data_IF_766727628452
#
_entry.id   IF_766727628452
#
_cell.length_a   1.000
_cell.length_b   1.000
_cell.length_c   1.000
_cell.angle_alpha   90.00
_cell.angle_beta   90.00
_cell.angle_gamma   90.00
#
_symmetry.space_group_name_H-M   'P 1'
#
loop_
_entity.id
_entity.type
_entity.pdbx_description
1 polymer ?
#
# COMPACT_ATOMS: atom_id res chain seq x y z
N UNK A 1 70.32 19.33 11.55
CA UNK A 1 69.26 19.49 13.34
C UNK A 1 68.26 20.85 12.26
N UNK A 2 67.18 20.15 12.53
CA UNK A 2 66.07 21.32 11.87
C UNK A 2 65.65 22.05 13.35
N UNK A 3 65.94 23.55 12.45
CA UNK A 3 65.38 24.59 12.84
C UNK A 3 63.96 24.88 14.07
N UNK A 4 63.84 25.57 15.39
CA UNK A 4 63.09 25.51 15.77
C UNK A 4 61.78 26.31 15.25
N UNK A 5 61.88 27.14 13.81
CA UNK A 5 61.24 27.74 13.51
C UNK A 5 60.35 26.86 12.30
N UNK A 6 61.41 25.29 12.08
CA UNK A 6 60.67 24.58 10.97
C UNK A 6 60.12 23.67 11.86
N UNK A 7 60.00 23.46 13.62
CA UNK A 7 59.21 22.44 14.49
C UNK A 7 58.29 23.36 14.78
N UNK A 8 58.10 24.79 14.72
CA UNK A 8 57.29 25.59 15.42
C UNK A 8 56.01 25.45 14.12
N UNK A 9 56.11 25.20 12.77
CA UNK A 9 55.06 25.13 11.41
C UNK A 9 54.67 24.00 11.30
N UNK A 10 55.85 23.22 11.64
CA UNK A 10 55.45 21.70 11.77
C UNK A 10 54.03 21.10 12.77
N UNK A 11 54.19 21.59 13.91
CA UNK A 11 53.71 21.49 14.85
C UNK A 11 52.46 22.37 14.76
N UNK A 12 51.99 23.40 13.95
CA UNK A 12 50.98 24.06 13.81
C UNK A 12 49.95 23.40 12.63
N UNK A 13 50.69 22.51 11.83
CA UNK A 13 50.09 22.05 10.55
C UNK A 13 49.69 20.90 11.32
N UNK A 14 50.19 20.20 12.10
CA UNK A 14 49.90 19.26 12.81
C UNK A 14 48.52 19.51 13.50
N UNK A 15 48.36 20.62 14.26
CA UNK A 15 46.98 20.75 15.36
C UNK A 15 46.00 21.23 14.13
N UNK A 16 46.03 21.44 12.75
CA UNK A 16 45.24 22.18 11.87
C UNK A 16 44.91 20.91 11.44
N UNK A 17 45.59 20.14 10.81
CA UNK A 17 45.11 18.77 10.29
C UNK A 17 44.37 17.84 11.46
N UNK A 18 45.01 17.68 12.65
CA UNK A 18 44.19 17.01 14.11
C UNK A 18 42.88 17.78 13.97
N UNK A 19 42.21 19.11 14.00
CA UNK A 19 41.10 19.44 13.81
C UNK A 19 40.37 19.17 12.94
N UNK A 20 40.80 19.56 11.56
CA UNK A 20 40.50 18.90 10.35
C UNK A 20 39.90 17.11 10.13
N UNK A 21 40.41 16.36 11.25
CA UNK A 21 40.35 15.46 11.06
C UNK A 21 39.23 14.78 12.16
N UNK A 22 39.18 15.25 13.46
CA UNK A 22 37.76 15.34 14.67
C UNK A 22 36.61 16.12 13.61
N UNK A 23 36.94 17.34 12.93
CA UNK A 23 35.53 17.39 12.42
C UNK A 23 34.81 16.33 11.44
N UNK A 24 35.96 16.24 10.25
CA UNK A 24 35.65 15.34 9.40
C UNK A 24 34.83 13.76 10.17
N UNK A 25 35.12 13.09 11.51
CA UNK A 25 34.48 12.30 12.13
C UNK A 25 33.35 12.50 12.53
N UNK A 26 33.21 13.81 13.33
CA UNK A 26 31.91 13.72 12.92
C UNK A 26 31.31 14.34 12.37
N UNK A 27 31.69 14.90 10.73
CA UNK A 27 30.72 14.54 9.90
C UNK A 27 30.26 13.18 9.34
N UNK A 28 31.18 12.16 9.71
CA UNK A 28 30.69 11.04 8.76
C UNK A 28 30.11 10.07 9.97
N UNK A 29 29.65 10.62 11.90
CA UNK A 29 29.20 10.17 12.57
C UNK A 29 27.82 10.66 12.31
N UNK A 30 27.35 12.13 12.52
CA UNK A 30 26.23 12.28 12.12
C UNK A 30 25.06 11.99 10.50
N UNK A 31 26.16 11.39 9.55
CA UNK A 31 25.85 10.94 8.10
C UNK A 31 25.47 9.05 8.36
N UNK A 32 26.13 8.63 8.97
CA UNK A 32 26.26 7.66 9.54
C UNK A 32 24.91 7.12 10.75
N UNK A 33 24.94 8.17 11.38
CA UNK A 33 23.38 8.45 12.42
C UNK A 33 22.04 8.68 11.63
N UNK A 34 21.97 9.79 10.50
CA UNK A 34 21.39 9.43 9.41
C UNK A 34 20.70 8.51 8.96
N UNK A 35 21.74 7.94 8.15
CA UNK A 35 21.45 6.64 7.44
C UNK A 35 20.72 6.02 7.99
N UNK A 36 21.42 5.02 9.30
CA UNK A 36 20.57 4.37 10.54
C UNK A 36 19.11 4.35 10.35
N UNK A 37 18.64 6.03 10.66
CA UNK A 37 17.52 6.42 10.66
C UNK A 37 16.70 6.30 9.56
N UNK A 38 17.39 6.44 8.85
CA UNK A 38 16.34 6.82 7.40
C UNK A 38 16.30 5.33 6.58
N UNK A 39 17.25 3.48 7.16
CA UNK A 39 17.39 2.96 7.07
C UNK A 39 15.91 1.91 8.04
N UNK A 40 16.26 2.51 9.43
CA UNK A 40 14.86 2.17 10.24
C UNK A 40 13.51 2.60 9.87
N UNK A 41 13.28 3.45 9.21
CA UNK A 41 12.02 4.45 9.10
C UNK A 41 11.80 3.93 7.39
N UNK A 42 12.93 2.91 6.21
CA UNK A 42 12.45 2.62 4.91
C UNK A 42 11.88 1.44 5.88
N UNK A 43 12.26 0.69 6.62
CA UNK A 43 12.00 -0.58 7.62
C UNK A 43 10.50 -0.89 7.91
N UNK A 44 10.23 0.38 8.87
CA UNK A 44 9.10 0.90 9.39
C UNK A 44 7.49 0.59 8.48
N UNK A 45 8.38 1.46 7.20
CA UNK A 45 7.27 1.92 6.01
C UNK A 45 6.92 0.68 4.98
N UNK A 46 8.00 -0.35 5.25
CA UNK A 46 7.84 -2.06 4.88
C UNK A 46 6.97 -2.90 5.61
N UNK A 47 7.05 -2.23 6.74
CA UNK A 47 5.97 -3.42 7.36
C UNK A 47 4.71 -2.48 7.47
N UNK A 48 4.14 -1.66 7.61
CA UNK A 48 2.99 -0.66 7.35
C UNK A 48 2.50 -0.83 6.11
N UNK A 49 3.58 -1.31 4.74
CA UNK A 49 2.92 -1.11 3.65
C UNK A 49 3.36 -2.92 3.15
N UNK A 50 3.71 -3.75 3.80
CA UNK A 50 3.72 -5.04 3.35
C UNK A 50 2.70 -5.18 2.57
N UNK A 51 3.04 -5.18 1.17
CA UNK A 51 2.25 -6.33 0.55
C UNK A 51 2.26 -7.57 0.87
N UNK A 52 0.97 -8.12 1.26
CA UNK A 52 0.80 -9.18 1.49
C UNK A 52 1.07 -10.54 0.72
N UNK A 53 2.14 -11.81 1.09
CA UNK A 53 2.41 -12.71 0.88
C UNK A 53 1.00 -13.01 -0.61
N UNK A 54 0.68 -12.76 -1.56
CA UNK A 54 -0.28 -12.70 -2.21
C UNK A 54 -0.99 -14.22 -2.38
N UNK A 55 -2.22 -14.94 -1.62
CA UNK A 55 -2.17 -16.37 -1.38
C UNK A 55 -2.77 -16.73 -2.76
N UNK A 56 -2.58 -17.99 -3.40
CA UNK A 56 -2.09 -18.69 -4.62
C UNK A 56 -3.14 -18.12 -5.31
N UNK A 57 -4.32 -18.39 -4.20
CA UNK A 57 -5.96 -17.70 -5.00
C UNK A 57 -5.96 -16.11 -5.84
N UNK A 58 -5.33 -15.25 -5.19
CA UNK A 58 -5.14 -13.80 -5.19
C UNK A 58 -4.23 -13.64 -6.24
N UNK A 59 -3.20 -14.56 -6.31
CA UNK A 59 -2.00 -14.70 -7.45
C UNK A 59 -3.30 -15.39 -8.67
N UNK A 60 -4.10 -15.66 -8.73
CA UNK A 60 -4.98 -16.15 -10.16
C UNK A 60 -5.94 -15.20 -10.71
N UNK A 61 -6.46 -14.14 -10.34
CA UNK A 61 -7.34 -13.18 -10.55
C UNK A 61 -7.06 -11.49 -11.30
N UNK A 62 -5.42 -11.95 -11.51
CA UNK A 62 -5.54 -10.83 -12.34
C UNK A 62 -3.64 -10.46 -11.98
N UNK A 63 -3.71 -9.42 -12.22
CA UNK A 63 -2.40 -8.55 -11.82
C UNK A 63 -3.12 -7.83 -10.63
N UNK A 64 -2.38 -8.05 -9.21
CA UNK A 64 -3.24 -7.03 -7.88
C UNK A 64 -2.50 -6.41 -8.50
N UNK A 65 -3.05 -4.72 -8.71
CA UNK A 65 -2.33 -3.38 -8.71
C UNK A 65 -2.24 -2.89 -7.60
N UNK A 66 -3.29 -2.64 -6.61
CA UNK A 66 -3.25 -2.03 -5.14
C UNK A 66 -3.62 -2.78 -4.61
N UNK A 67 -2.96 -2.46 -3.14
CA UNK A 67 -3.36 -3.18 -2.02
C UNK A 67 -3.45 -2.25 -0.58
N UNK A 68 -4.59 -2.61 0.09
CA UNK A 68 -4.77 -1.48 1.61
C UNK A 68 -5.12 -2.38 2.61
N UNK A 69 -4.26 -2.27 3.78
CA UNK A 69 -4.89 -3.11 4.85
C UNK A 69 -6.77 -2.55 6.04
N UNK A 70 -7.13 -3.47 6.06
CA UNK A 70 -8.43 -2.70 6.33
C UNK A 70 -8.67 -3.95 7.25
N UNK A 71 -9.92 -3.42 8.45
CA UNK A 71 -10.90 -4.22 8.99
C UNK A 71 -12.24 -4.43 8.34
N UNK A 72 -12.10 -5.84 8.08
CA UNK A 72 -13.28 -5.83 7.78
C UNK A 72 -14.88 -6.61 8.96
N UNK A 73 -15.84 -5.33 8.73
CA UNK A 73 -16.62 -5.89 9.76
C UNK A 73 -18.08 -6.90 9.05
N UNK A 74 -18.31 -7.83 9.84
CA UNK A 74 -18.36 -8.90 9.55
C UNK A 74 -20.56 -8.82 9.62
N UNK A 75 -21.05 -7.84 8.72
CA UNK A 75 -22.43 -7.74 8.53
C UNK A 75 -23.22 -8.73 8.82
N UNK A 76 -23.29 -9.99 9.33
CA UNK A 76 -24.44 -10.86 9.34
C UNK A 76 -25.74 -10.20 10.50
N UNK A 77 -26.71 -10.61 9.90
CA UNK A 77 -27.64 -10.11 10.29
C UNK A 77 -28.16 -10.02 11.79
N UNK A 78 -28.05 -9.21 13.24
CA UNK A 78 -28.64 -9.08 14.73
C UNK A 78 -27.67 -9.30 15.06
N UNK A 79 -26.54 -9.13 14.91
CA UNK A 79 -25.25 -9.22 16.36
C UNK A 79 -24.35 -8.35 16.22
N UNK A 80 -24.03 -7.50 17.13
CA UNK A 80 -23.17 -6.52 17.51
C UNK A 80 -22.09 -6.06 16.00
N UNK A 81 -22.23 -5.26 15.41
CA UNK A 81 -21.00 -4.69 14.53
C UNK A 81 -19.59 -4.50 15.22
N UNK A 82 -19.28 -5.49 15.96
CA UNK A 82 -18.15 -5.14 17.02
C UNK A 82 -16.94 -6.00 16.34
N UNK A 83 -16.87 -7.58 15.84
CA UNK A 83 -15.89 -8.33 15.30
C UNK A 83 -15.77 -7.55 13.99
N UNK A 84 -14.90 -6.86 14.08
CA UNK A 84 -14.06 -6.68 12.89
C UNK A 84 -12.67 -7.58 12.75
N UNK A 85 -12.28 -8.52 11.80
CA UNK A 85 -11.42 -8.83 11.31
C UNK A 85 -9.93 -8.16 10.47
N UNK A 86 -8.91 -8.06 10.85
CA UNK A 86 -8.04 -7.51 9.95
C UNK A 86 -8.04 -8.14 8.53
N UNK A 87 -8.07 -7.78 7.70
CA UNK A 87 -8.26 -7.87 5.93
C UNK A 87 -7.30 -7.20 5.15
N UNK A 88 -7.03 -8.13 4.03
CA UNK A 88 -6.40 -7.16 2.82
C UNK A 88 -7.46 -7.11 1.96
N UNK A 89 -7.83 -5.40 1.45
CA UNK A 89 -8.40 -5.55 -0.01
C UNK A 89 -6.94 -5.35 -0.92
N UNK A 90 -7.46 -6.03 -2.27
CA UNK A 90 -6.59 -6.10 -3.21
C UNK A 90 -7.52 -5.98 -4.51
N UNK A 91 -7.15 -4.97 -5.15
CA UNK A 91 -7.97 -4.38 -6.08
C UNK A 91 -6.99 -4.63 -7.25
N UNK A 92 -7.53 -5.72 -8.44
CA UNK A 92 -7.09 -5.88 -9.90
C UNK A 92 -8.16 -5.87 -10.76
N UNK A 93 -7.30 -5.97 -12.06
CA UNK A 93 -8.20 -5.32 -13.47
C UNK A 93 -9.18 -6.13 -13.42
N UNK A 94 -9.51 -7.12 -12.86
CA UNK A 94 -10.84 -8.29 -13.23
C UNK A 94 -11.61 -7.77 -11.94
N UNK A 95 -10.94 -8.05 -10.51
CA UNK A 95 -12.11 -7.77 -9.60
C UNK A 95 -11.26 -7.10 -8.23
N UNK A 96 -11.96 -7.75 -7.01
CA UNK A 96 -11.63 -7.09 -5.78
C UNK A 96 -11.94 -8.37 -4.79
N UNK A 97 -10.70 -8.31 -4.30
CA UNK A 97 -10.45 -9.80 -3.47
C UNK A 97 -10.02 -9.03 -1.94
N UNK A 98 -10.91 -9.97 -1.18
CA UNK A 98 -10.52 -9.87 0.10
C UNK A 98 -9.94 -11.30 0.63
N UNK A 99 -8.73 -10.79 1.19
CA UNK A 99 -7.52 -11.90 2.07
C UNK A 99 -7.89 -11.57 3.43
N UNK A 100 -8.87 -12.25 4.30
CA UNK A 100 -8.70 -12.36 6.10
C UNK A 100 -8.41 -14.25 6.43
N UNK A 101 -7.77 -13.98 7.31
CA UNK A 101 -7.34 -15.01 8.49
C UNK A 101 -8.64 -16.10 8.31
N UNK A 102 -9.51 -15.80 8.73
CA UNK A 102 -11.03 -16.99 8.88
C UNK A 102 -11.68 -17.01 7.28
N UNK A 103 -11.73 -16.21 6.60
CA UNK A 103 -12.32 -15.85 5.38
C UNK A 103 -11.62 -15.25 4.72
N UNK A 104 -11.92 -15.40 2.81
CA UNK A 104 -11.06 -14.90 1.83
C UNK A 104 -12.62 -15.13 0.79
N UNK A 105 -12.99 -13.90 0.12
CA UNK A 105 -14.15 -13.53 -0.83
C UNK A 105 -13.47 -12.93 -2.28
N UNK A 106 -13.78 -12.89 -3.17
CA UNK A 106 -13.48 -13.17 -4.35
C UNK A 106 -14.26 -12.44 -5.19
N UNK A 107 -14.73 -10.40 -5.78
CA UNK A 107 -15.33 -10.80 -6.23
C UNK A 107 -15.29 -9.82 -7.58
N UNK A 108 -15.39 -10.30 -8.73
CA UNK A 108 -15.43 -9.96 -10.32
C UNK A 108 -16.03 -8.30 -10.27
N UNK A 109 -15.70 -7.27 -10.85
CA UNK A 109 -16.13 -5.93 -11.06
C UNK A 109 -17.24 -5.97 -11.51
N UNK A 110 -17.74 -7.05 -12.63
CA UNK A 110 -19.31 -6.84 -13.17
C UNK A 110 -20.25 -7.75 -11.72
N UNK A 111 -19.99 -7.83 -10.98
CA UNK A 111 -20.63 -8.17 -9.17
C UNK A 111 -21.16 -6.97 -8.91
N UNK A 112 -20.38 -6.08 -9.04
CA UNK A 112 -20.44 -5.08 -8.34
C UNK A 112 -21.16 -4.29 -8.22
N UNK A 113 -22.67 -4.17 -7.71
CA UNK A 113 -23.60 -3.51 -7.56
C UNK A 113 -23.60 -1.74 -7.72
N UNK A 114 -22.94 -2.12 -6.51
CA UNK A 114 -23.01 -0.74 -5.71
C UNK A 114 -21.26 -0.15 -4.83
N UNK A 115 -21.00 0.97 -4.40
CA UNK A 115 -20.14 1.09 -3.52
C UNK A 115 -20.07 2.30 -3.09
N UNK A 116 -19.91 2.68 -2.08
CA UNK A 116 -20.01 4.24 -1.59
C UNK A 116 -19.30 4.33 0.20
N UNK A 117 -19.04 5.17 0.34
CA UNK A 117 -18.65 5.64 2.12
C UNK A 117 -19.59 6.03 2.85
N UNK A 118 -19.87 5.19 4.30
CA UNK A 118 -21.10 5.82 4.87
C UNK A 118 -20.21 5.80 6.64
N UNK A 119 -20.49 6.71 7.14
CA UNK A 119 -19.65 6.72 8.33
C UNK A 119 -18.46 6.52 8.44
N UNK A 120 -17.29 6.80 7.40
CA UNK A 120 -15.99 6.68 7.49
C UNK A 120 -15.88 5.12 6.73
N UNK A 121 -16.48 4.53 6.56
CA UNK A 121 -16.12 3.35 6.50
C UNK A 121 -16.47 2.92 5.04
N UNK A 122 -16.01 1.94 4.03
CA UNK A 122 -15.99 1.72 2.50
C UNK A 122 -17.18 0.80 2.61
N UNK A 123 -18.49 0.95 1.64
CA UNK A 123 -19.59 -0.39 1.80
C UNK A 123 -19.56 -0.75 0.41
N UNK A 124 -19.62 -1.58 0.02
CA UNK A 124 -19.80 -2.28 -1.30
C UNK A 124 -20.67 -3.44 -1.31
N UNK A 125 -21.49 -3.43 -2.46
CA UNK A 125 -22.96 -4.70 -2.44
C UNK A 125 -22.37 -5.15 -3.63
N UNK A 126 -22.58 -6.60 -3.71
CA UNK A 126 -22.00 -7.84 -4.41
C UNK A 126 -23.28 -8.60 -4.88
N UNK A 127 -23.70 -8.80 -6.22
CA UNK A 127 -24.78 -9.62 -6.70
C UNK A 127 -24.25 -10.92 -7.15
N UNK A 128 -24.23 -11.88 -5.76
CA UNK A 128 -23.74 -13.47 -6.19
C UNK A 128 -25.12 -14.57 -6.01
N UNK A 129 -24.69 -15.23 -6.86
CA UNK A 129 -26.07 -16.34 -6.97
C UNK A 129 -27.98 -15.44 -6.75
N UNK A 130 -27.84 -14.46 -7.18
CA UNK A 130 -29.26 -13.28 -7.55
C UNK A 130 -29.50 -13.18 -5.73
N UNK A 131 -28.40 -13.44 -5.19
CA UNK A 131 -28.71 -12.61 -3.52
C UNK A 131 -27.80 -11.06 -3.63
N UNK A 132 -28.04 -10.58 -2.71
CA UNK A 132 -27.45 -8.83 -2.42
C UNK A 132 -26.45 -9.41 -1.33
N UNK A 133 -25.21 -9.38 -1.56
CA UNK A 133 -24.59 -9.23 0.01
C UNK A 133 -23.26 -8.14 0.03
N UNK A 134 -23.67 -7.65 1.64
CA UNK A 134 -23.38 -6.29 1.59
C UNK A 134 -21.57 -6.34 2.30
N UNK A 135 -21.03 -6.25 2.25
CA UNK A 135 -19.31 -5.57 2.91
C UNK A 135 -19.30 -4.47 3.34
N UNK A 136 -18.80 -4.48 4.79
CA UNK A 136 -18.12 -3.06 5.85
C UNK A 136 -16.82 -3.10 5.80
N UNK A 137 -16.18 -2.21 4.92
CA UNK A 137 -14.82 -2.04 5.68
C UNK A 137 -14.41 -1.14 6.29
N UNK A 138 -13.72 -1.23 7.40
CA UNK A 138 -13.04 0.20 7.80
C UNK A 138 -11.73 0.25 7.82
N UNK A 139 -11.09 1.43 7.65
CA UNK A 139 -10.11 2.22 7.44
C UNK A 139 -9.54 3.40 7.81
N UNK A 140 -8.17 4.26 7.73
CA UNK A 140 -8.44 5.22 7.94
C UNK A 140 -9.21 6.12 6.76
N UNK A 141 -9.31 7.49 7.16
CA UNK A 141 -10.94 7.97 6.14
C UNK A 141 -9.29 7.90 4.30
N UNK A 142 -8.48 8.56 4.84
CA UNK A 142 -7.43 8.12 3.39
C UNK A 142 -7.09 6.89 2.94
N UNK A 143 -7.84 6.08 3.22
CA UNK A 143 -7.36 4.35 2.69
C UNK A 143 -8.72 4.39 2.18
N UNK A 144 -9.69 4.98 2.74
CA UNK A 144 -11.08 4.55 2.37
C UNK A 144 -11.23 5.34 0.83
N UNK A 145 -10.73 6.32 0.79
CA UNK A 145 -10.96 7.55 -0.52
C UNK A 145 -10.25 6.68 -1.58
N UNK A 146 -8.53 6.24 -1.33
CA UNK A 146 -7.94 4.94 -2.39
C UNK A 146 -8.35 4.14 -2.65
N UNK A 147 -9.17 3.49 -1.79
CA UNK A 147 -9.99 2.18 -1.85
C UNK A 147 -10.76 2.28 -3.04
N UNK A 148 -12.28 3.67 -2.69
CA UNK A 148 -13.00 3.52 -3.89
C UNK A 148 -12.82 4.44 -5.35
N UNK A 149 -11.33 5.64 -5.40
CA UNK A 149 -10.83 5.67 -6.12
C UNK A 149 -9.99 4.57 -6.99
N UNK A 150 -9.72 3.48 -6.73
CA UNK A 150 -8.88 2.26 -7.14
C UNK A 150 -10.23 1.62 -7.89
N UNK A 151 -10.99 1.16 -7.02
CA UNK A 151 -12.22 0.22 -8.00
C UNK A 151 -12.82 1.08 -8.42
N UNK A 152 -13.31 2.43 -8.64
CA UNK A 152 -13.89 3.22 -9.19
C UNK A 152 -13.14 3.05 -10.71
N UNK A 153 -11.58 3.34 -10.59
CA UNK A 153 -10.66 3.44 -11.82
C UNK A 153 -10.56 2.47 -12.77
N UNK A 154 -10.42 1.07 -12.09
CA UNK A 154 -10.81 -0.71 -12.41
C UNK A 154 -11.73 -0.93 -13.20
N UNK A 155 -13.74 0.29 -12.41
CA UNK A 155 -14.22 -0.44 -12.95
C UNK A 155 -14.34 0.41 -14.38
N UNK A 156 -13.95 1.64 -14.55
CA UNK A 156 -14.16 2.38 -15.56
C UNK A 156 -13.01 1.69 -16.71
N UNK A 157 -12.14 1.38 -16.22
CA UNK A 157 -11.14 0.30 -17.46
C UNK A 157 -12.13 -0.81 -17.80
N UNK A 158 -12.07 -1.51 -17.09
CA UNK A 158 -13.34 -2.75 -17.79
C UNK A 158 -14.71 -2.02 -18.55
N UNK A 159 -14.78 -1.31 -18.36
CA UNK A 159 -16.25 -0.66 -19.19
C UNK A 159 -15.65 -0.19 -20.34
N UNK A 160 -14.75 0.13 -20.49
CA UNK A 160 -14.04 0.94 -21.97
C UNK A 160 -13.43 -0.02 -22.50
N UNK A 161 -12.75 -1.27 -22.27
CA UNK A 161 -12.63 -2.83 -22.93
C UNK A 161 -14.08 -3.30 -23.22
N UNK A 162 -14.63 -3.52 -22.42
CA UNK A 162 -16.14 -4.00 -22.99
C UNK A 162 -16.66 -3.40 -24.38
N UNK A 163 -16.11 -2.23 -24.13
CA UNK A 163 -17.24 -1.26 -25.79
C UNK A 163 -16.40 -1.26 -26.62
N UNK A 164 -14.81 -1.80 -26.22
CA UNK A 164 -13.97 -1.74 -27.56
C UNK A 164 -14.34 -2.97 -28.30
N UNK A 165 -14.34 -4.23 -27.54
CA UNK A 165 -14.55 -5.67 -27.80
C UNK A 165 -16.12 -5.28 -29.30
N UNK A 166 -17.20 -4.96 -28.34
CA UNK A 166 -18.58 -4.68 -29.10
C UNK A 166 -18.78 -4.30 -30.37
N UNK A 167 -17.43 -3.45 -30.64
CA UNK A 167 -17.34 -2.74 -32.18
C UNK A 167 -16.65 -3.98 -33.22
N UNK A 168 -16.47 -4.55 -33.13
CA UNK A 168 -15.75 -5.53 -33.99
C UNK A 168 -16.71 -6.43 -34.70
N UNK A 169 -18.04 -6.59 -34.06
CA UNK A 169 -18.92 -7.48 -34.69
C UNK A 169 -20.05 -6.87 -35.35
N UNK A 170 -20.16 -5.77 -35.69
CA UNK A 170 -21.22 -5.20 -36.94
C UNK A 170 -20.35 -5.05 -38.21
N UNK A 171 -20.01 -5.78 -38.89
CA UNK A 171 -19.63 -6.14 -40.20
C UNK A 171 -20.23 -6.46 -41.08
N UNK A 172 -21.61 -5.99 -41.74
CA UNK A 172 -21.82 -6.33 -42.73
C UNK A 172 -22.26 -8.16 -43.15
N UNK A 173 -22.99 -8.85 -42.75
CA UNK A 173 -23.32 -9.59 -43.82
C UNK A 173 -24.81 -8.95 -44.96
#
# INVERSE_FOLDING_TARGET
TASEAELESVKGKLDTMSVRLAESEAARDATQHSLRQSQGDIERLRSTYKLPELSPEAAKFGTTEVSFQVTWVNMTSGADASEGESAWVLIGKEGLFLDAVSRKSLHALKTIHKFNTVDGAFMFEVLIAKKLETHRLEAAPVVVDCIQAALQSAINAKVREMKASGKKGKGKG
#
